data_IF_443933396950
#
_entry.id   IF_443933396950
#
_cell.length_a   1.000
_cell.length_b   1.000
_cell.length_c   1.000
_cell.angle_alpha   90.00
_cell.angle_beta   90.00
_cell.angle_gamma   90.00
#
_symmetry.space_group_name_H-M   'P 1'
#
loop_
_entity.id
_entity.type
_entity.pdbx_description
1 polymer ?
#
# COMPACT_ATOMS: atom_id res chain seq x y z
N UNK A 1 24.42 -37.77 36.81
CA UNK A 1 24.51 -36.13 36.18
C UNK A 1 25.70 -35.89 35.60
N UNK A 2 25.84 -35.50 34.69
CA UNK A 2 26.94 -35.33 33.54
C UNK A 2 26.71 -33.70 33.45
N UNK A 3 28.09 -33.26 33.72
CA UNK A 3 28.39 -31.77 33.88
C UNK A 3 28.30 -31.55 32.11
N UNK A 4 27.65 -30.36 31.90
CA UNK A 4 27.84 -29.60 30.81
C UNK A 4 28.87 -28.72 30.64
N UNK A 5 30.32 -29.32 29.99
CA UNK A 5 31.18 -28.23 29.75
C UNK A 5 30.85 -27.17 28.92
N UNK A 6 30.66 -25.71 29.15
CA UNK A 6 30.95 -24.77 28.13
C UNK A 6 32.31 -24.96 27.08
N UNK A 7 31.80 -24.66 25.89
CA UNK A 7 32.92 -24.62 24.57
C UNK A 7 32.97 -23.01 24.79
N UNK A 8 34.02 -22.23 24.86
CA UNK A 8 34.23 -21.01 24.73
C UNK A 8 34.66 -21.10 22.82
N UNK A 9 33.59 -20.63 22.04
CA UNK A 9 34.06 -20.29 20.73
C UNK A 9 34.70 -18.98 20.53
N UNK A 10 36.22 -19.17 19.81
CA UNK A 10 36.43 -17.60 19.79
C UNK A 10 35.86 -17.34 17.97
N UNK A 11 35.28 -15.72 17.70
CA UNK A 11 34.90 -15.74 16.62
C UNK A 11 36.32 -14.78 16.19
N UNK A 12 37.08 -14.67 14.95
CA UNK A 12 37.96 -14.06 14.50
C UNK A 12 37.35 -13.61 12.98
N UNK A 13 36.80 -12.33 13.09
CA UNK A 13 36.92 -11.56 12.01
C UNK A 13 37.72 -10.79 11.57
N UNK A 14 38.46 -11.29 10.37
CA UNK A 14 39.40 -10.94 10.13
C UNK A 14 39.63 -10.72 8.39
N UNK A 15 40.25 -9.85 7.79
CA UNK A 15 40.56 -9.81 6.79
C UNK A 15 41.76 -10.55 6.49
N UNK A 16 41.29 -11.65 5.60
CA UNK A 16 42.58 -11.86 4.99
C UNK A 16 43.30 -11.57 3.80
N UNK A 17 44.20 -10.41 3.60
CA UNK A 17 45.06 -10.04 2.82
C UNK A 17 46.77 -11.15 3.14
N UNK A 18 47.02 -11.74 1.70
CA UNK A 18 48.22 -12.15 1.75
C UNK A 18 48.82 -13.24 2.58
N UNK A 19 48.92 -14.68 2.42
CA UNK A 19 49.57 -15.07 2.06
C UNK A 19 49.52 -16.95 0.75
N UNK A 20 49.51 -16.58 -0.85
CA UNK A 20 49.60 -17.66 -1.39
C UNK A 20 50.74 -17.30 -2.37
N UNK A 21 50.93 -18.83 -2.38
CA UNK A 21 52.38 -18.92 -3.32
C UNK A 21 52.31 -18.51 -4.40
N UNK A 22 53.18 -17.99 -5.47
CA UNK A 22 52.93 -17.39 -6.87
C UNK A 22 52.60 -18.81 -7.75
N UNK A 23 51.11 -18.43 -7.97
CA UNK A 23 50.99 -19.68 -9.37
C UNK A 23 49.81 -20.12 -9.86
N UNK A 24 48.39 -18.95 -8.76
CA UNK A 24 46.84 -19.72 -9.50
C UNK A 24 46.47 -18.25 -9.59
N UNK A 25 46.19 -18.14 -10.66
CA UNK A 25 45.47 -16.69 -11.10
C UNK A 25 43.78 -17.18 -11.52
N UNK A 26 42.91 -16.84 -10.67
CA UNK A 26 41.62 -16.83 -10.55
C UNK A 26 40.85 -15.66 -11.29
N UNK A 27 39.82 -15.93 -12.50
CA UNK A 27 39.54 -14.40 -12.83
C UNK A 27 38.18 -13.95 -11.87
N UNK A 28 38.24 -12.65 -12.30
CA UNK A 28 37.89 -11.87 -11.32
C UNK A 28 36.47 -11.57 -11.94
N UNK A 29 35.17 -11.91 -11.09
CA UNK A 29 33.90 -11.99 -11.39
C UNK A 29 32.68 -13.15 -10.60
N UNK A 30 32.50 -12.51 -9.51
CA UNK A 30 31.62 -13.03 -8.71
C UNK A 30 31.63 -12.90 -7.20
N UNK A 31 30.18 -12.10 -7.24
CA UNK A 31 30.04 -11.85 -6.03
C UNK A 31 30.40 -12.70 -4.89
N UNK A 32 31.11 -12.32 -3.52
CA UNK A 32 31.06 -12.32 -2.31
C UNK A 32 30.07 -12.79 -1.57
N UNK A 33 29.99 -13.96 -1.42
CA UNK A 33 29.00 -14.14 -0.44
C UNK A 33 30.01 -14.75 1.07
N UNK A 34 29.16 -13.82 2.12
CA UNK A 34 29.66 -14.41 3.86
C UNK A 34 29.96 -15.52 3.77
N UNK A 35 31.49 -16.14 4.09
CA UNK A 35 32.03 -17.55 4.74
C UNK A 35 32.59 -17.06 5.83
N UNK A 36 31.58 -18.49 7.28
CA UNK A 36 32.35 -18.57 8.37
C UNK A 36 32.73 -19.64 8.84
N UNK A 37 34.40 -19.64 9.23
CA UNK A 37 34.37 -21.06 9.66
C UNK A 37 34.65 -21.37 10.74
N UNK A 38 34.07 -22.56 10.83
CA UNK A 38 34.28 -23.32 12.24
C UNK A 38 35.19 -24.62 12.37
N UNK A 39 36.14 -23.95 13.23
CA UNK A 39 37.01 -25.46 13.53
C UNK A 39 37.33 -26.65 14.79
N UNK A 40 37.03 -27.70 13.91
CA UNK A 40 36.32 -28.64 14.97
C UNK A 40 37.91 -29.18 15.03
N UNK A 41 38.07 -29.20 16.47
CA UNK A 41 39.26 -29.84 16.75
C UNK A 41 38.81 -31.70 17.10
N UNK A 42 39.21 -32.15 16.10
CA UNK A 42 39.49 -33.64 16.06
C UNK A 42 40.60 -34.19 15.10
N UNK A 43 40.83 -34.68 14.65
CA UNK A 43 42.25 -35.36 13.84
C UNK A 43 42.74 -34.42 13.11
N UNK A 44 44.10 -35.21 12.21
CA UNK A 44 45.36 -34.32 11.36
C UNK A 44 45.05 -33.74 10.16
N UNK A 45 43.65 -34.00 9.86
CA UNK A 45 43.29 -33.27 8.34
C UNK A 45 42.03 -32.32 8.93
N UNK A 46 42.60 -30.91 8.81
CA UNK A 46 41.75 -30.06 8.73
C UNK A 46 40.84 -29.85 7.53
N UNK A 47 39.15 -30.64 8.28
CA UNK A 47 38.28 -30.93 7.14
C UNK A 47 37.25 -29.14 7.29
N UNK A 48 37.75 -28.58 5.69
CA UNK A 48 37.69 -27.11 6.24
C UNK A 48 35.92 -27.16 5.79
N UNK A 49 35.03 -27.36 6.37
CA UNK A 49 33.06 -27.65 5.74
C UNK A 49 33.29 -26.36 5.37
N UNK A 50 32.92 -25.65 4.10
CA UNK A 50 32.11 -24.44 4.10
C UNK A 50 30.62 -24.58 3.98
N UNK A 51 30.18 -24.19 5.41
CA UNK A 51 28.81 -23.81 5.65
C UNK A 51 28.22 -22.77 4.76
N UNK A 52 27.30 -22.95 3.69
CA UNK A 52 26.86 -22.15 2.61
C UNK A 52 25.39 -22.07 3.83
N UNK A 53 25.02 -20.67 4.43
CA UNK A 53 23.74 -20.60 4.82
C UNK A 53 22.62 -20.52 3.52
N UNK A 54 21.86 -21.29 3.50
CA UNK A 54 20.87 -20.78 2.48
C UNK A 54 20.26 -19.69 2.88
N UNK A 55 20.15 -18.48 1.86
CA UNK A 55 19.95 -17.13 1.26
C UNK A 55 18.52 -17.28 1.21
N UNK A 56 17.78 -18.31 0.47
CA UNK A 56 16.36 -18.57 0.37
C UNK A 56 15.22 -18.49 1.62
N UNK A 57 14.86 -17.36 1.50
CA UNK A 57 13.33 -16.96 2.59
C UNK A 57 12.15 -17.28 1.90
N UNK A 58 11.29 -18.40 2.46
CA UNK A 58 10.34 -18.93 1.50
C UNK A 58 9.06 -17.73 1.76
N UNK A 59 9.16 -17.14 2.56
CA UNK A 59 7.78 -15.98 2.41
C UNK A 59 8.33 -14.92 1.70
N UNK A 60 9.55 -14.43 1.18
CA UNK A 60 10.35 -13.34 0.43
C UNK A 60 9.90 -13.98 -1.08
N UNK A 61 10.11 -15.21 -1.06
CA UNK A 61 10.13 -16.12 -2.89
C UNK A 61 8.40 -15.39 -3.38
N UNK A 62 7.50 -15.47 -2.14
CA UNK A 62 6.16 -15.61 -2.98
C UNK A 62 6.23 -14.05 -3.01
N UNK A 63 6.87 -13.07 -2.90
CA UNK A 63 6.75 -11.62 -3.30
C UNK A 63 7.51 -11.10 -4.37
N UNK A 64 6.51 -10.97 -5.62
CA UNK A 64 7.26 -10.48 -6.53
C UNK A 64 7.92 -9.29 -6.38
N UNK A 65 9.00 -9.14 -7.27
CA UNK A 65 9.86 -8.12 -7.04
C UNK A 65 9.00 -6.68 -7.22
N UNK A 66 9.22 -5.75 -6.39
CA UNK A 66 8.65 -4.37 -6.07
C UNK A 66 8.32 -3.08 -7.34
N UNK A 67 8.01 -3.41 -8.64
CA UNK A 67 7.88 -2.40 -9.54
C UNK A 67 8.07 -1.56 -9.67
N UNK A 68 7.44 -0.62 -8.18
CA UNK A 68 7.71 0.71 -7.92
C UNK A 68 9.43 0.83 -8.00
N UNK A 69 9.75 -0.04 -7.40
CA UNK A 69 11.48 0.50 -7.01
C UNK A 69 11.86 0.42 -8.78
N UNK A 70 11.40 0.02 -9.48
CA UNK A 70 12.30 0.45 -10.81
C UNK A 70 12.52 1.68 -11.48
N UNK A 71 10.99 1.92 -11.38
CA UNK A 71 10.97 3.22 -11.54
C UNK A 71 11.60 4.67 -11.00
N UNK A 72 11.40 4.38 -9.54
CA UNK A 72 12.13 4.55 -8.42
C UNK A 72 13.69 4.98 -8.80
N UNK A 73 14.47 4.00 -8.91
CA UNK A 73 15.47 4.06 -9.12
C UNK A 73 16.28 4.34 -11.22
N UNK A 74 15.15 4.48 -11.81
CA UNK A 74 15.41 5.24 -12.75
C UNK A 74 15.32 7.02 -12.77
N UNK A 75 14.29 6.90 -11.70
CA UNK A 75 13.82 8.72 -11.30
C UNK A 75 15.37 9.36 -10.73
N UNK A 76 16.00 8.52 -9.58
CA UNK A 76 17.04 8.84 -9.09
C UNK A 76 18.22 9.00 -9.75
N UNK A 77 18.28 8.10 -11.00
CA UNK A 77 19.40 8.30 -11.77
C UNK A 77 19.14 9.48 -12.75
N UNK A 78 18.06 9.52 -13.02
CA UNK A 78 17.70 10.81 -14.36
C UNK A 78 17.97 11.93 -12.99
N UNK A 79 17.89 12.52 -11.77
CA UNK A 79 18.13 13.46 -10.91
C UNK A 79 19.39 13.78 -10.61
N UNK A 80 19.89 12.36 -10.51
CA UNK A 80 21.33 12.40 -10.34
C UNK A 80 22.08 13.07 -11.57
N UNK A 81 21.74 13.09 -12.47
CA UNK A 81 22.32 13.95 -14.12
C UNK A 81 21.96 15.23 -14.33
N UNK A 82 20.76 15.74 -13.08
CA UNK A 82 20.41 17.33 -13.16
C UNK A 82 19.17 17.43 -13.93
N UNK A 83 18.30 15.93 -14.12
CA UNK A 83 17.00 16.16 -14.84
C UNK A 83 16.24 16.68 -13.95
N UNK A 84 15.31 17.48 -14.18
CA UNK A 84 14.12 17.66 -13.66
C UNK A 84 12.94 17.13 -14.00
N UNK A 85 12.62 15.90 -13.23
CA UNK A 85 11.84 14.99 -12.92
C UNK A 85 10.46 15.65 -12.18
N UNK A 86 9.07 15.63 -12.98
CA UNK A 86 7.85 15.72 -12.14
C UNK A 86 7.26 14.81 -11.99
N UNK A 87 7.20 14.43 -10.62
CA UNK A 87 6.69 13.10 -10.12
C UNK A 87 5.42 12.99 -9.45
N UNK A 88 4.37 12.20 -10.36
CA UNK A 88 3.34 11.39 -9.82
C UNK A 88 3.45 9.76 -9.57
N UNK A 89 4.36 9.20 -9.30
CA UNK A 89 4.80 8.18 -9.12
C UNK A 89 4.12 7.80 -7.78
N UNK A 90 4.71 8.25 -6.54
CA UNK A 90 4.04 8.19 -4.81
C UNK A 90 2.81 9.01 -4.77
N UNK A 91 2.00 8.03 -3.97
CA UNK A 91 0.96 8.99 -3.74
C UNK A 91 0.88 9.02 -1.70
N UNK A 92 2.08 10.14 -2.37
CA UNK A 92 2.26 10.78 -0.38
C UNK A 92 2.01 12.08 -0.19
N UNK A 93 1.01 12.30 0.40
CA UNK A 93 0.03 13.94 0.80
C UNK A 93 1.91 15.06 1.00
N UNK A 94 1.59 16.09 0.11
CA UNK A 94 2.21 17.34 -0.01
C UNK A 94 2.60 17.95 1.08
N UNK A 95 1.19 18.39 1.14
CA UNK A 95 0.74 19.49 2.14
C UNK A 95 1.07 18.94 4.13
N UNK A 96 1.30 20.13 4.54
CA UNK A 96 1.56 19.66 6.27
C UNK A 96 0.23 19.14 6.32
N UNK A 97 0.84 18.80 7.93
CA UNK A 97 -0.51 18.15 8.59
C UNK A 97 -1.69 19.50 9.73
N UNK A 98 -2.51 19.46 9.52
CA UNK A 98 -3.07 20.68 9.82
C UNK A 98 -2.01 21.32 11.25
N UNK A 99 -2.00 22.72 11.54
CA UNK A 99 -1.49 23.30 12.65
C UNK A 99 -2.06 22.82 14.19
N UNK A 100 -3.39 22.61 14.01
CA UNK A 100 -4.37 22.22 15.11
C UNK A 100 -3.41 21.16 15.96
N UNK A 101 -3.21 20.17 15.03
CA UNK A 101 -3.02 18.62 15.49
C UNK A 101 -1.79 18.60 15.50
N UNK A 102 -0.35 19.51 14.77
CA UNK A 102 0.83 19.47 15.38
C UNK A 102 1.16 20.57 16.57
N UNK A 103 0.67 21.22 17.06
CA UNK A 103 0.49 22.18 17.96
C UNK A 103 -0.34 20.95 19.80
N UNK A 104 -1.11 20.04 19.43
CA UNK A 104 -1.17 18.84 20.55
C UNK A 104 -0.71 18.15 20.69
N UNK A 105 0.19 17.31 19.47
CA UNK A 105 1.14 16.99 19.71
C UNK A 105 2.38 17.52 20.19
N UNK A 106 2.77 18.66 19.80
CA UNK A 106 3.98 19.23 20.68
C UNK A 106 3.29 19.69 22.58
N UNK A 107 2.12 19.79 22.55
CA UNK A 107 1.69 19.93 24.16
C UNK A 107 2.21 18.87 24.82
N UNK A 108 1.43 17.08 24.10
CA UNK A 108 1.34 15.93 24.82
C UNK A 108 2.82 15.57 24.34
N UNK A 109 3.53 15.51 23.39
CA UNK A 109 4.77 15.33 23.89
C UNK A 109 5.89 15.72 25.52
N UNK A 110 5.77 17.05 25.37
CA UNK A 110 6.10 17.95 26.60
C UNK A 110 5.72 17.32 28.57
N UNK A 111 4.81 16.36 27.82
CA UNK A 111 4.20 16.02 29.19
C UNK A 111 5.41 14.58 29.64
N UNK A 112 5.53 14.41 30.77
CA UNK A 112 6.36 12.96 31.42
C UNK A 112 5.75 11.90 31.00
N UNK A 113 3.92 12.23 31.19
CA UNK A 113 3.10 10.79 31.85
C UNK A 113 3.10 10.19 30.11
N UNK A 114 2.92 10.87 28.72
CA UNK A 114 3.16 10.23 27.78
C UNK A 114 4.28 9.54 27.26
N UNK A 115 5.25 9.33 27.63
CA UNK A 115 6.70 8.69 27.01
C UNK A 115 6.53 7.01 27.43
N UNK A 116 5.26 6.87 28.56
CA UNK A 116 5.29 5.40 28.35
C UNK A 116 4.84 4.05 27.45
N UNK A 117 5.36 3.39 27.61
CA UNK A 117 4.69 2.19 26.84
C UNK A 117 2.92 2.19 26.79
N UNK A 118 2.26 2.05 25.96
CA UNK A 118 0.89 2.54 25.26
C UNK A 118 0.08 1.27 25.70
N UNK A 119 -0.78 1.09 25.19
CA UNK A 119 -2.21 0.31 25.11
C UNK A 119 -2.08 -0.57 23.72
N UNK A 120 -2.40 -1.86 23.02
CA UNK A 120 -2.13 -2.17 22.11
C UNK A 120 -3.02 -1.94 21.24
N UNK A 121 -4.26 -2.12 21.98
CA UNK A 121 -5.77 -1.69 21.34
C UNK A 121 -5.56 -0.01 20.96
N UNK A 122 -4.54 0.92 21.18
CA UNK A 122 -4.74 2.32 21.79
C UNK A 122 -5.64 2.76 22.96
N UNK A 123 -5.43 4.03 23.38
CA UNK A 123 -5.81 5.11 24.54
C UNK A 123 -7.01 4.68 24.24
N UNK A 124 -7.93 4.48 25.17
CA UNK A 124 -10.09 4.39 25.55
C UNK A 124 -10.34 5.87 24.90
N UNK A 125 -9.54 7.28 25.15
CA UNK A 125 -10.45 8.24 24.60
C UNK A 125 -9.97 8.67 23.14
N UNK A 126 -9.36 8.06 22.32
CA UNK A 126 -9.02 7.77 20.82
C UNK A 126 -10.14 6.70 20.50
N UNK A 127 -9.93 5.55 21.18
CA UNK A 127 -10.91 4.41 20.89
C UNK A 127 -12.84 5.17 20.53
N UNK A 128 -12.66 6.09 21.72
CA UNK A 128 -14.08 6.55 21.71
C UNK A 128 -14.01 7.72 20.93
N UNK A 129 -13.38 8.34 20.69
CA UNK A 129 -13.05 9.50 19.54
C UNK A 129 -13.47 8.63 18.14
N UNK A 130 -13.13 7.83 17.75
CA UNK A 130 -13.45 6.95 16.55
C UNK A 130 -15.02 6.54 16.51
N UNK A 131 -15.46 5.67 17.33
CA UNK A 131 -16.48 5.43 17.84
C UNK A 131 -17.77 6.37 17.41
N UNK A 132 -17.06 7.89 18.06
CA UNK A 132 -17.97 8.64 17.75
C UNK A 132 -17.48 10.04 16.11
N UNK A 133 -16.80 9.22 15.41
CA UNK A 133 -16.33 9.74 14.36
C UNK A 133 -17.39 8.90 13.40
N UNK A 134 -17.22 7.86 13.76
CA UNK A 134 -18.41 6.76 12.58
C UNK A 134 -19.76 6.92 13.03
N UNK A 135 -20.60 7.17 14.16
CA UNK A 135 -21.56 7.87 14.34
C UNK A 135 -22.05 9.15 13.51
N UNK A 136 -21.22 9.95 13.96
CA UNK A 136 -21.46 11.11 13.59
C UNK A 136 -21.36 11.22 11.60
N UNK A 137 -20.05 10.58 11.20
CA UNK A 137 -20.24 10.17 9.87
C UNK A 137 -21.01 9.55 9.15
N UNK A 138 -21.38 8.52 9.45
CA UNK A 138 -22.11 7.62 8.74
C UNK A 138 -22.94 6.96 9.40
N UNK A 139 -23.60 7.25 10.88
CA UNK A 139 -25.01 6.96 11.48
C UNK A 139 -24.56 5.47 12.14
N UNK A 140 -23.37 5.24 11.97
CA UNK A 140 -23.12 3.68 12.65
C UNK A 140 -22.35 3.73 14.15
N UNK A 141 -23.24 2.91 15.27
CA UNK A 141 -22.94 3.15 16.87
C UNK A 141 -21.88 1.59 16.59
N UNK A 142 -20.96 1.67 17.48
CA UNK A 142 -20.03 1.03 17.45
C UNK A 142 -19.31 1.48 19.30
N UNK A 143 -19.50 0.32 19.83
CA UNK A 143 -18.44 0.13 20.46
C UNK A 143 -17.16 -0.46 21.13
N UNK A 144 -16.71 0.93 21.45
CA UNK A 144 -15.24 1.40 21.37
C UNK A 144 -14.17 0.52 22.37
N UNK A 145 -14.91 -0.58 22.81
CA UNK A 145 -13.97 -1.85 23.39
C UNK A 145 -14.12 -2.67 23.19
N UNK A 146 -15.01 -3.03 22.43
CA UNK A 146 -15.23 -4.30 21.33
C UNK A 146 -14.46 -4.34 20.11
N UNK A 147 -15.38 -3.30 19.37
CA UNK A 147 -15.58 -3.05 17.72
C UNK A 147 -14.92 -2.01 17.43
N UNK A 148 -13.58 -1.63 18.16
CA UNK A 148 -12.83 -0.26 17.86
C UNK A 148 -11.23 -0.64 18.22
N UNK A 149 -10.34 -0.32 16.90
CA UNK A 149 -8.72 -1.04 17.67
C UNK A 149 -7.85 0.02 16.54
N UNK A 150 -6.92 0.79 17.41
CA UNK A 150 -5.99 1.35 16.50
C UNK A 150 -4.76 0.69 16.34
N UNK A 151 -4.59 1.20 14.87
CA UNK A 151 -3.36 0.66 14.29
C UNK A 151 -2.07 1.84 14.02
N UNK A 152 -1.01 1.01 13.78
CA UNK A 152 -0.16 1.88 13.05
C UNK A 152 0.16 2.05 11.75
N UNK A 153 -1.03 3.04 11.66
CA UNK A 153 -1.55 2.90 9.98
C UNK A 153 -2.42 1.90 9.76
N UNK A 154 -3.15 1.97 8.55
CA UNK A 154 -3.58 0.62 7.86
C UNK A 154 -3.09 -0.32 7.44
N UNK A 155 -2.16 -0.13 6.55
CA UNK A 155 -1.01 -0.96 6.27
C UNK A 155 -0.23 -1.83 6.98
N UNK A 156 -0.19 -1.23 8.14
CA UNK A 156 0.05 -2.31 9.53
C UNK A 156 -1.02 -3.33 9.37
N UNK A 157 -1.82 -2.16 10.12
CA UNK A 157 -3.30 -3.22 10.44
C UNK A 157 -3.75 -4.22 9.63
N UNK A 158 -3.65 -3.89 8.61
CA UNK A 158 -4.26 -4.79 7.27
C UNK A 158 -2.98 -6.24 7.47
N UNK A 159 -1.91 -5.61 7.52
CA UNK A 159 -0.56 -7.07 7.62
C UNK A 159 -0.70 -8.12 8.93
N UNK A 160 -1.02 -7.52 9.56
CA UNK A 160 -1.35 -7.93 11.20
C UNK A 160 -2.82 -8.32 11.50
N UNK A 161 -3.50 -8.14 10.98
CA UNK A 161 -4.94 -8.76 10.70
C UNK A 161 -4.94 -10.09 9.86
N UNK A 162 -4.12 -9.87 8.91
CA UNK A 162 -3.86 -10.67 7.75
C UNK A 162 -3.13 -11.77 8.28
N UNK A 163 -2.00 -12.05 9.19
CA UNK A 163 -1.31 -12.66 10.26
C UNK A 163 -2.05 -13.34 11.43
N UNK A 164 -2.94 -12.44 11.77
CA UNK A 164 -3.99 -12.97 13.39
C UNK A 164 -4.65 -14.56 12.55
N UNK A 165 -5.37 -14.12 11.48
CA UNK A 165 -6.85 -13.98 10.74
C UNK A 165 -6.49 -15.73 9.97
N UNK A 166 -5.03 -15.85 9.02
CA UNK A 166 -4.89 -16.17 7.94
C UNK A 166 -3.58 -16.97 7.94
N UNK A 167 -3.83 -18.04 7.20
CA UNK A 167 -2.09 -19.20 7.13
C UNK A 167 -2.28 -19.60 6.06
N UNK A 168 -1.06 -20.70 5.93
CA UNK A 168 -0.83 -21.78 5.11
C UNK A 168 -2.65 -22.65 4.81
N UNK A 169 -2.81 -22.67 3.45
CA UNK A 169 -3.88 -23.10 3.46
C UNK A 169 -4.99 -22.88 3.06
N UNK A 170 -4.98 -21.33 3.74
CA UNK A 170 -6.36 -20.21 3.78
C UNK A 170 -6.32 -19.63 2.30
N UNK A 171 -7.48 -19.24 1.93
CA UNK A 171 -7.63 -18.63 0.47
C UNK A 171 -8.41 -17.41 0.91
N UNK A 172 -7.63 -16.22 0.37
CA UNK A 172 -8.25 -14.86 0.37
C UNK A 172 -8.68 -14.17 -0.91
N UNK A 173 -9.87 -14.00 -0.86
CA UNK A 173 -10.14 -13.52 -2.38
C UNK A 173 -9.80 -11.77 -2.21
N UNK A 174 -9.42 -11.39 -3.20
CA UNK A 174 -8.58 -9.97 -3.74
C UNK A 174 -8.94 -9.49 -5.09
N UNK A 175 -9.59 -7.80 -5.15
CA UNK A 175 -9.78 -7.36 -6.33
C UNK A 175 -8.45 -7.20 -7.43
N UNK A 176 -8.51 -7.33 -8.37
CA UNK A 176 -7.14 -7.48 -8.88
C UNK A 176 -7.75 -6.31 -10.55
N UNK A 177 -7.22 -5.00 -10.53
CA UNK A 177 -6.34 -4.52 -10.03
C UNK A 177 -6.21 -4.16 -8.23
N UNK A 178 -5.61 -4.34 -7.56
CA UNK A 178 -5.35 -4.04 -6.17
C UNK A 178 -4.31 -3.18 -5.76
N UNK A 179 -4.64 -1.87 -4.15
CA UNK A 179 -3.14 -1.76 -3.87
C UNK A 179 -2.48 -3.03 -3.12
N UNK A 180 -1.01 -3.11 -3.35
CA UNK A 180 -0.27 -4.21 -3.09
C UNK A 180 -0.37 -4.71 -1.64
N UNK A 181 -0.88 -3.78 -0.14
CA UNK A 181 -0.79 -4.55 0.95
C UNK A 181 -2.45 -5.48 0.95
N UNK A 182 -3.36 -5.44 0.03
CA UNK A 182 -4.18 -6.38 -0.18
C UNK A 182 -3.70 -7.58 -0.55
N UNK A 183 -3.08 -8.30 -1.67
CA UNK A 183 -2.89 -9.49 -1.71
C UNK A 183 -1.55 -9.84 -0.97
N UNK A 184 -0.26 -8.79 -0.75
CA UNK A 184 0.88 -9.28 -0.06
C UNK A 184 0.89 -9.37 1.25
N UNK A 185 -0.33 -8.60 2.02
CA UNK A 185 -0.06 -8.67 3.23
C UNK A 185 -0.73 -10.32 3.80
N UNK A 186 -1.96 -10.68 2.93
CA UNK A 186 -1.84 -12.27 3.33
C UNK A 186 -1.07 -13.41 2.77
N UNK A 187 -0.21 -13.25 1.21
CA UNK A 187 0.83 -13.87 1.38
C UNK A 187 2.12 -13.67 2.36
N UNK A 188 2.25 -13.01 2.85
CA UNK A 188 3.25 -12.63 3.91
C UNK A 188 2.62 -13.75 4.84
N UNK A 189 1.33 -13.73 5.15
CA UNK A 189 0.72 -14.38 6.22
C UNK A 189 0.88 -16.00 5.78
N UNK A 190 1.00 -16.29 4.36
CA UNK A 190 1.17 -17.80 4.26
C UNK A 190 -0.32 -17.83 3.15
N UNK A 191 -1.24 -17.23 3.15
CA UNK A 191 -2.27 -17.89 2.42
C UNK A 191 -1.92 -17.62 1.32
N UNK A 192 -3.34 -18.84 0.46
CA UNK A 192 -3.17 -17.70 -0.79
C UNK A 192 -3.96 -17.20 -1.79
N UNK A 193 -3.98 -16.31 -2.54
CA UNK A 193 -4.88 -15.29 -3.39
C UNK A 193 -5.68 -15.69 -4.91
N UNK A 194 -6.62 -15.25 -3.95
CA UNK A 194 -7.39 -15.90 -5.96
C UNK A 194 -8.05 -14.21 -6.39
N UNK A 195 -7.90 -14.17 -7.39
CA UNK A 195 -7.65 -12.64 -8.00
C UNK A 195 -9.37 -12.59 -8.86
N UNK A 196 -10.47 -11.48 -8.08
CA UNK A 196 -11.75 -10.85 -8.56
C UNK A 196 -11.27 -10.21 -9.54
N UNK A 197 -11.64 -10.13 -10.89
CA UNK A 197 -11.30 -8.99 -12.02
C UNK A 197 -12.10 -7.66 -11.76
N UNK A 198 -11.68 -6.69 -11.34
CA UNK A 198 -12.33 -5.26 -11.24
C UNK A 198 -12.18 -4.55 -12.15
N UNK A 199 -12.57 -4.58 -13.21
CA UNK A 199 -12.09 -3.97 -14.21
C UNK A 199 -13.29 -3.81 -15.26
N UNK A 200 -13.24 -2.36 -16.17
CA UNK A 200 -14.62 -1.71 -16.58
C UNK A 200 -14.92 -3.25 -18.03
N UNK A 201 -16.33 -3.45 -18.15
CA UNK A 201 -16.91 -4.17 -18.75
C UNK A 201 -17.01 -5.51 -18.08
N UNK A 202 -17.19 -5.62 -17.06
CA UNK A 202 -17.00 -6.98 -15.87
C UNK A 202 -17.78 -6.73 -15.08
N UNK A 203 -18.68 -7.68 -14.81
CA UNK A 203 -19.59 -7.43 -13.39
C UNK A 203 -19.00 -8.53 -12.44
N UNK A 204 -18.52 -8.00 -11.08
CA UNK A 204 -17.50 -7.92 -9.97
C UNK A 204 -18.23 -9.31 -9.79
N UNK A 205 -19.73 -8.97 -9.21
CA UNK A 205 -20.56 -10.04 -8.42
C UNK A 205 -20.81 -11.30 -8.98
N UNK A 206 -20.72 -11.59 -10.53
CA UNK A 206 -20.15 -12.54 -11.24
C UNK A 206 -19.10 -13.37 -11.25
N UNK A 207 -17.87 -12.60 -11.12
CA UNK A 207 -16.20 -12.63 -11.11
C UNK A 207 -16.61 -13.16 -9.36
N UNK A 208 -16.88 -13.04 -8.40
CA UNK A 208 -16.81 -12.97 -7.54
C UNK A 208 -17.17 -14.05 -6.87
N UNK A 209 -18.99 -14.53 -7.26
CA UNK A 209 -19.51 -16.07 -7.40
C UNK A 209 -18.32 -17.15 -8.19
N UNK A 210 -17.70 -17.20 -9.34
CA UNK A 210 -17.23 -17.64 -10.30
C UNK A 210 -16.08 -18.24 -9.11
N UNK A 211 -15.40 -17.62 -8.65
CA UNK A 211 -13.87 -17.29 -7.92
C UNK A 211 -14.56 -18.08 -6.22
N UNK A 212 -15.87 -17.91 -5.79
CA UNK A 212 -15.30 -18.76 -4.54
C UNK A 212 -16.35 -20.22 -4.56
N UNK A 213 -17.02 -20.03 -6.00
CA UNK A 213 -17.41 -21.92 -6.74
C UNK A 213 -16.03 -22.60 -7.03
N UNK A 214 -15.35 -21.79 -7.47
CA UNK A 214 -14.05 -22.74 -7.90
C UNK A 214 -12.95 -22.64 -7.16
N UNK A 215 -13.20 -22.12 -5.68
CA UNK A 215 -12.04 -22.68 -4.65
C UNK A 215 -12.16 -23.54 -4.02
N UNK A 216 -10.94 -24.06 -3.72
CA UNK A 216 -10.80 -24.80 -2.80
C UNK A 216 -9.44 -25.20 -2.20
N UNK A 217 -9.41 -24.94 -0.44
CA UNK A 217 -10.48 -24.99 0.31
C UNK A 217 -11.13 -23.67 0.10
N UNK A 218 -12.10 -23.22 0.64
CA UNK A 218 -13.39 -22.73 0.84
C UNK A 218 -12.38 -20.76 1.03
N UNK A 219 -13.10 -19.57 0.25
CA UNK A 219 -12.03 -18.29 1.17
C UNK A 219 -13.00 -18.25 2.24
N UNK A 220 -11.88 -17.58 2.90
CA UNK A 220 -12.47 -17.25 4.11
C UNK A 220 -12.13 -15.82 4.44
N UNK A 221 -11.36 -14.83 3.18
CA UNK A 221 -11.66 -13.32 3.48
C UNK A 221 -11.77 -12.93 2.15
N UNK A 222 -12.69 -11.76 1.77
CA UNK A 222 -12.41 -10.87 0.64
C UNK A 222 -11.92 -9.51 1.07
N UNK A 223 -11.20 -8.85 0.46
CA UNK A 223 -10.69 -7.65 1.07
C UNK A 223 -11.00 -6.65 0.10
N UNK A 224 -11.59 -5.42 0.15
CA UNK A 224 -11.92 -4.33 -0.68
C UNK A 224 -11.39 -3.17 -0.19
N UNK A 225 -11.62 -2.56 -1.15
CA UNK A 225 -11.18 -0.70 -0.77
C UNK A 225 -11.71 -0.04 -2.25
N UNK A 226 -12.54 0.59 -1.11
CA UNK A 226 -13.93 2.07 -1.77
C UNK A 226 -13.56 3.05 -0.91
N UNK A 227 -13.20 4.46 -1.88
CA UNK A 227 -12.50 4.71 -2.89
C UNK A 227 -11.49 3.94 -3.43
N UNK A 228 -11.13 3.56 -4.33
CA UNK A 228 -10.04 2.54 -4.89
C UNK A 228 -8.90 3.38 -5.14
N UNK A 229 -7.66 2.37 -4.98
CA UNK A 229 -6.32 2.47 -5.20
C UNK A 229 -6.19 1.15 -5.96
N UNK A 230 -5.62 1.34 -7.31
CA UNK A 230 -5.30 2.51 -8.27
C UNK A 230 -6.32 3.13 -8.96
N UNK A 231 -7.64 2.30 -9.37
CA UNK A 231 -8.64 2.64 -9.73
C UNK A 231 -9.40 3.35 -9.83
N UNK A 232 -9.56 4.30 -8.68
CA UNK A 232 -10.20 5.33 -8.34
C UNK A 232 -11.85 5.21 -8.22
N UNK A 233 -12.26 3.99 -8.76
CA UNK A 233 -13.63 3.72 -8.24
C UNK A 233 -14.06 3.92 -7.19
N UNK A 234 -15.50 4.19 -7.34
CA UNK A 234 -16.54 4.50 -5.99
C UNK A 234 -17.77 3.20 -6.33
N UNK A 235 -18.02 3.44 -4.72
CA UNK A 235 -19.37 2.31 -5.01
C UNK A 235 -20.65 2.87 -4.34
N UNK A 236 -21.64 2.55 -4.11
CA UNK A 236 -22.80 3.27 -3.65
C UNK A 236 -23.16 1.88 -2.22
N UNK A 237 -24.28 2.25 -1.63
CA UNK A 237 -23.91 1.42 -0.67
C UNK A 237 -24.88 0.44 -0.97
N UNK A 238 -25.30 0.09 -1.89
CA UNK A 238 -26.12 -1.02 -2.41
C UNK A 238 -24.81 -2.25 -2.85
N UNK A 239 -24.15 -1.57 -3.06
CA UNK A 239 -22.85 -2.49 -3.73
C UNK A 239 -22.16 -3.45 -2.34
N UNK A 240 -22.20 -3.09 -1.23
CA UNK A 240 -21.83 -3.36 0.06
C UNK A 240 -23.00 -4.22 0.51
N UNK A 241 -24.31 -3.49 0.53
CA UNK A 241 -25.50 -4.95 0.68
C UNK A 241 -25.39 -6.08 0.26
N UNK A 242 -24.91 -5.81 -1.49
CA UNK A 242 -24.91 -7.31 -1.87
C UNK A 242 -23.45 -8.11 -1.08
N UNK A 243 -22.55 -7.36 -0.68
CA UNK A 243 -21.12 -8.24 -0.86
C UNK A 243 -21.53 -8.61 1.22
N UNK A 244 -22.32 -7.69 1.32
CA UNK A 244 -22.76 -8.29 3.21
C UNK A 244 -23.19 -9.60 3.08
N UNK A 245 -24.21 -9.82 2.20
CA UNK A 245 -25.50 -11.00 1.57
C UNK A 245 -24.57 -12.22 1.47
N UNK A 246 -23.68 -12.02 0.65
CA UNK A 246 -22.55 -13.45 -0.16
C UNK A 246 -21.72 -13.26 0.97
N UNK A 247 -21.25 -12.88 1.34
CA UNK A 247 -19.92 -13.18 2.64
C UNK A 247 -20.86 -13.81 4.14
N UNK A 248 -21.92 -13.38 4.05
CA UNK A 248 -22.73 -13.90 5.27
C UNK A 248 -23.46 -15.60 4.37
N UNK A 249 -23.92 -15.80 3.29
CA UNK A 249 -23.93 -16.45 3.21
C UNK A 249 -23.01 -17.82 2.47
N UNK A 250 -22.05 -17.14 2.45
CA UNK A 250 -20.55 -17.93 2.18
C UNK A 250 -19.71 -18.28 2.93
N UNK A 251 -19.95 -17.72 4.46
CA UNK A 251 -19.38 -17.41 5.36
C UNK A 251 -18.13 -17.25 5.10
N UNK A 252 -17.72 -15.61 4.34
CA UNK A 252 -16.58 -15.42 4.62
C UNK A 252 -16.39 -13.91 5.26
N UNK A 253 -15.06 -13.56 6.00
CA UNK A 253 -14.85 -12.66 6.29
C UNK A 253 -14.48 -11.34 5.32
N UNK A 254 -15.00 -9.69 5.79
CA UNK A 254 -14.83 -8.85 4.57
C UNK A 254 -14.14 -8.03 5.25
N UNK A 255 -12.54 -7.29 4.71
CA UNK A 255 -12.18 -6.18 5.12
C UNK A 255 -12.16 -5.15 4.51
N UNK A 256 -12.90 -4.13 4.39
CA UNK A 256 -12.77 -2.78 3.91
C UNK A 256 -11.57 -1.80 3.77
N UNK A 257 -10.66 -1.60 3.28
CA UNK A 257 -10.01 -0.49 3.25
C UNK A 257 -10.49 0.62 3.05
N UNK A 258 -11.01 1.77 3.95
CA UNK A 258 -11.63 3.30 3.58
C UNK A 258 -10.64 3.97 3.96
N UNK A 259 -9.33 3.80 3.12
CA UNK A 259 -8.57 5.05 3.41
C UNK A 259 -8.72 6.38 2.53
N UNK A 260 -9.40 6.60 1.24
CA UNK A 260 -10.09 7.18 0.88
C UNK A 260 -11.30 8.24 0.78
N UNK A 261 -11.88 8.12 2.00
CA UNK A 261 -13.34 8.31 2.50
C UNK A 261 -13.35 10.01 2.22
N UNK A 262 -12.82 10.61 2.60
CA UNK A 262 -12.64 12.54 2.60
C UNK A 262 -12.03 13.09 1.65
N UNK A 263 -11.31 12.07 0.58
CA UNK A 263 -10.79 12.79 -0.52
C UNK A 263 -12.18 12.30 -1.85
N UNK A 264 -13.48 13.22 -1.64
CA UNK A 264 -14.33 12.93 -2.64
C UNK A 264 -14.31 13.67 -3.40
N UNK A 265 -15.10 13.97 -4.51
CA UNK A 265 -15.48 15.44 -5.70
C UNK A 265 -16.89 15.26 -6.03
N UNK A 266 -17.43 16.45 -6.52
CA UNK A 266 -18.77 16.45 -7.16
C UNK A 266 -19.74 15.79 -6.62
N UNK A 267 -20.32 16.28 -5.31
CA UNK A 267 -21.18 15.76 -4.35
C UNK A 267 -20.74 14.22 -4.14
N UNK A 268 -20.56 13.27 -4.41
CA UNK A 268 -20.17 11.98 -4.21
C UNK A 268 -19.79 12.00 -2.98
N UNK A 269 -20.30 10.91 -2.17
CA UNK A 269 -20.06 10.63 -0.23
C UNK A 269 -19.65 9.23 -0.59
N UNK A 270 -18.64 8.88 0.17
CA UNK A 270 -17.81 7.57 0.01
C UNK A 270 -18.96 6.62 1.17
N UNK A 271 -19.33 5.74 0.84
CA UNK A 271 -19.88 5.06 2.54
C UNK A 271 -19.40 3.86 2.62
N UNK A 272 -19.67 3.53 4.42
CA UNK A 272 -18.94 2.88 5.24
C UNK A 272 -19.70 1.59 5.24
N UNK A 273 -19.54 0.13 4.22
CA UNK A 273 -19.82 -0.92 4.73
C UNK A 273 -20.65 -1.19 5.89
N UNK A 274 -20.04 -1.03 6.82
CA UNK A 274 -21.06 -0.81 8.32
C UNK A 274 -21.62 -0.19 8.34
N UNK A 275 -22.51 0.62 7.26
CA UNK A 275 -23.48 1.53 7.33
C UNK A 275 -24.66 -0.05 7.49
N UNK A 276 -23.95 -1.06 6.72
CA UNK A 276 -25.00 -2.11 6.28
C UNK A 276 -25.85 -2.93 7.33
N UNK A 277 -26.80 -3.12 7.17
CA UNK A 277 -27.43 -3.99 8.29
C UNK A 277 -27.24 -5.17 8.19
N UNK A 278 -26.15 -5.82 9.29
CA UNK A 278 -25.70 -6.90 9.55
C UNK A 278 -23.99 -7.05 9.08
N UNK A 279 -23.62 -6.03 8.72
CA UNK A 279 -22.12 -5.85 8.28
C UNK A 279 -21.48 -6.77 9.98
N UNK A 280 -21.78 -5.77 10.53
CA UNK A 280 -20.64 -6.36 11.99
C UNK A 280 -20.37 -7.37 12.13
N UNK A 281 -21.42 -8.47 12.04
CA UNK A 281 -21.62 -9.85 12.14
C UNK A 281 -20.16 -10.16 11.11
N UNK A 282 -19.84 -10.03 9.64
CA UNK A 282 -18.72 -10.44 8.90
C UNK A 282 -17.98 -9.98 8.70
N UNK A 283 -18.19 -8.32 8.46
CA UNK A 283 -16.98 -7.30 7.98
C UNK A 283 -15.93 -6.62 9.32
N UNK A 284 -14.81 -6.08 9.03
CA UNK A 284 -13.81 -5.27 9.78
C UNK A 284 -13.77 -3.78 8.88
N UNK A 285 -13.67 -2.60 8.99
CA UNK A 285 -13.46 -1.71 7.98
C UNK A 285 -11.97 -0.53 8.41
N UNK A 286 -10.92 -0.54 7.50
CA UNK A 286 -9.82 0.25 8.07
C UNK A 286 -9.96 1.41 7.46
N UNK A 287 -9.54 2.81 8.85
CA UNK A 287 -9.65 4.18 7.99
C UNK A 287 -7.90 4.49 8.63
N UNK A 288 -7.27 5.66 7.84
CA UNK A 288 -6.16 6.17 7.96
C UNK A 288 -6.31 7.88 8.41
N UNK A 289 -5.68 8.43 9.54
CA UNK A 289 -5.59 9.61 9.32
C UNK A 289 -4.26 9.92 7.74
N UNK A 290 -3.87 9.32 7.71
CA UNK A 290 -2.81 9.86 6.23
C UNK A 290 -3.30 11.10 5.46
N UNK A 291 -4.86 10.33 4.52
CA UNK A 291 -5.09 11.09 3.06
C UNK A 291 -5.68 12.34 4.19
N UNK A 292 -7.06 12.10 5.05
CA UNK A 292 -7.66 13.32 5.35
C UNK A 292 -7.23 14.15 6.04
N UNK A 293 -6.35 14.27 7.24
CA UNK A 293 -5.15 15.06 7.34
C UNK A 293 -4.07 15.44 7.34
N UNK A 294 -3.69 14.69 6.27
CA UNK A 294 -2.26 14.96 5.72
C UNK A 294 -0.94 14.39 6.78
N UNK A 295 -1.07 13.36 7.78
CA UNK A 295 -0.69 12.51 8.07
C UNK A 295 -0.10 11.07 8.09
N UNK A 296 0.85 11.24 6.50
CA UNK A 296 1.19 9.61 6.41
C UNK A 296 2.57 9.05 6.94
N UNK A 297 2.99 10.14 7.54
CA UNK A 297 4.00 10.06 8.48
C UNK A 297 4.27 9.18 9.98
N UNK A 298 2.54 9.92 10.14
CA UNK A 298 2.60 9.66 11.67
C UNK A 298 2.09 8.22 11.87
N UNK A 299 1.67 7.54 11.07
CA UNK A 299 1.24 5.86 11.41
C UNK A 299 0.20 5.90 11.80
N UNK A 300 -0.84 6.70 11.76
CA UNK A 300 -2.11 6.87 12.49
C UNK A 300 -3.42 6.05 11.44
N UNK A 301 -3.74 5.14 12.07
CA UNK A 301 -4.98 4.16 11.57
C UNK A 301 -5.81 3.40 12.13
N UNK A 302 -6.99 3.05 12.48
CA UNK A 302 -7.72 1.74 13.31
C UNK A 302 -8.70 1.24 12.23
N UNK A 303 -9.16 0.44 13.04
CA UNK A 303 -9.63 -0.52 12.22
C UNK A 303 -11.08 -0.85 13.21
N UNK A 304 -12.60 -1.15 12.90
CA UNK A 304 -14.04 -0.81 13.25
C UNK A 304 -14.40 -1.95 12.72
N UNK A 305 -15.39 -2.49 13.47
CA UNK A 305 -16.39 -3.63 12.90
C UNK A 305 -17.01 -4.93 13.81
N UNK A 306 -16.95 -6.17 13.40
CA UNK A 306 -16.31 -7.68 13.79
C UNK A 306 -15.78 -7.39 15.23
N UNK A 307 -16.24 -7.90 16.47
CA UNK A 307 -15.42 -7.91 17.68
C UNK A 307 -14.40 -8.66 17.88
N UNK A 308 -14.93 -9.88 17.18
CA UNK A 308 -13.99 -11.48 16.82
C UNK A 308 -12.75 -10.96 15.63
N UNK A 309 -12.66 -10.26 14.88
CA UNK A 309 -12.20 -9.52 14.43
C UNK A 309 -10.73 -8.50 15.54
N UNK A 310 -11.53 -7.63 15.49
CA UNK A 310 -10.85 -7.14 16.35
C UNK A 310 -10.02 -7.32 17.55
N UNK A 311 -10.81 -8.26 18.53
CA UNK A 311 -10.06 -9.39 19.59
C UNK A 311 -8.54 -9.69 18.80
N UNK A 312 -8.85 -10.62 17.30
CA UNK A 312 -7.78 -11.08 17.13
C UNK A 312 -6.88 -10.33 16.91
N UNK A 313 -7.03 -8.92 16.09
CA UNK A 313 -5.99 -7.99 15.97
C UNK A 313 -5.40 -7.48 16.91
N UNK A 314 -6.08 -7.22 17.89
CA UNK A 314 -5.74 -6.69 19.18
C UNK A 314 -4.73 -8.07 20.34
N UNK A 315 -5.14 -9.24 19.83
CA UNK A 315 -3.96 -10.02 20.44
C UNK A 315 -2.98 -10.19 19.75
N UNK A 316 -2.90 -10.17 18.22
CA UNK A 316 -1.59 -9.96 17.77
C UNK A 316 -0.59 -8.80 18.42
N UNK A 317 -1.04 -7.99 17.80
CA UNK A 317 -0.27 -6.35 18.11
C UNK A 317 -0.08 -6.29 19.71
N UNK A 318 -0.81 -7.11 20.91
CA UNK A 318 -0.10 -7.47 22.06
C UNK A 318 1.00 -8.22 22.10
N UNK A 319 1.51 -9.09 21.19
CA UNK A 319 2.86 -9.80 21.20
C UNK A 319 3.94 -9.15 19.98
N UNK A 320 3.59 -8.32 19.73
CA UNK A 320 4.46 -7.57 17.83
C UNK A 320 4.47 -6.24 18.38
N UNK A 321 3.69 -5.35 19.08
CA UNK A 321 4.14 -4.14 19.51
C UNK A 321 2.76 -3.88 20.52
N UNK A 322 3.76 -2.62 21.72
CA UNK A 322 2.31 -2.00 22.82
C UNK A 322 1.53 -0.83 22.02
N UNK A 323 1.26 -0.68 20.94
CA UNK A 323 0.73 0.26 20.36
C UNK A 323 1.62 1.56 19.97
N UNK A 324 1.16 2.80 19.63
CA UNK A 324 1.49 3.65 19.14
C UNK A 324 2.00 4.48 20.15
N UNK A 325 3.38 5.35 20.11
CA UNK A 325 3.31 6.48 20.66
C UNK A 325 2.23 7.81 21.04
N UNK A 326 1.89 7.78 22.79
CA UNK A 326 0.70 8.43 23.02
C UNK A 326 1.01 9.21 22.39
N UNK A 327 1.58 10.74 22.64
CA UNK A 327 1.33 11.97 22.25
C UNK A 327 0.73 12.19 20.57
N UNK A 328 0.53 10.95 19.71
CA UNK A 328 0.51 10.61 18.47
C UNK A 328 -1.03 10.61 18.71
N UNK A 329 -1.35 9.68 19.47
CA UNK A 329 -2.70 9.07 19.69
C UNK A 329 -3.47 10.68 20.55
N UNK A 330 -3.04 11.13 21.16
CA UNK A 330 -3.76 12.54 21.95
C UNK A 330 -3.56 13.47 20.47
N UNK A 331 -3.02 13.71 19.65
CA UNK A 331 -3.12 14.06 18.09
C UNK A 331 -4.01 13.70 17.36
N UNK A 332 -4.23 12.52 17.49
CA UNK A 332 -5.20 12.01 16.58
C UNK A 332 -6.79 11.86 17.35
N UNK A 333 -6.86 12.63 18.12
CA UNK A 333 -8.29 12.44 18.91
C UNK A 333 -8.69 13.63 18.30
N UNK A 334 -7.70 14.93 18.78
CA UNK A 334 -8.12 16.35 18.29
C UNK A 334 -8.12 16.22 16.37
N UNK A 335 -7.64 15.64 15.59
CA UNK A 335 -7.97 15.50 14.61
C UNK A 335 -9.23 14.83 13.94
N UNK A 336 -9.81 14.19 15.11
CA UNK A 336 -10.95 13.65 14.86
C UNK A 336 -12.51 14.03 15.26
N UNK A 337 -11.82 15.03 16.24
CA UNK A 337 -12.92 15.09 17.51
C UNK A 337 -12.42 17.12 17.03
N UNK A 338 -11.80 17.52 17.01
CA UNK A 338 -11.42 19.33 16.46
C UNK A 338 -11.93 19.72 15.18
N UNK A 339 -11.50 20.99 14.45
CA UNK A 339 -12.06 21.53 13.52
C UNK A 339 -11.73 20.33 12.34
N UNK A 340 -13.16 20.58 11.41
CA UNK A 340 -12.89 19.90 10.05
C UNK A 340 -12.78 20.59 8.59
N UNK A 341 -12.56 22.06 8.67
CA UNK A 341 -12.37 22.84 7.76
C UNK A 341 -11.18 22.15 7.01
N UNK A 342 -10.24 21.63 7.43
CA UNK A 342 -9.06 21.56 7.00
C UNK A 342 -9.18 20.45 6.13
N UNK A 343 -10.27 19.49 6.11
CA UNK A 343 -10.22 18.05 5.46
C UNK A 343 -11.13 18.95 3.84
N UNK A 344 -11.60 19.94 4.09
CA UNK A 344 -12.65 20.25 3.32
C UNK A 344 -11.48 21.35 2.10
N UNK A 345 -10.47 21.71 2.81
CA UNK A 345 -8.86 22.33 2.23
C UNK A 345 -8.52 21.19 1.64
N UNK A 346 -8.56 20.56 2.32
CA UNK A 346 -7.33 19.34 1.42
C UNK A 346 -7.83 18.43 0.10
N UNK A 347 -9.31 18.12 0.26
CA UNK A 347 -10.47 18.04 -0.64
C UNK A 347 -10.77 18.79 -1.71
N UNK A 348 -10.44 20.13 -1.49
CA UNK A 348 -10.28 21.27 -2.41
C UNK A 348 -9.06 21.20 -3.18
N UNK A 349 -7.85 21.33 -3.03
CA UNK A 349 -6.96 21.12 -3.36
C UNK A 349 -6.23 19.74 -4.17
N UNK A 350 -7.23 18.71 -3.68
CA UNK A 350 -6.80 17.67 -4.82
C UNK A 350 -8.01 17.60 -6.19
N UNK A 351 -9.26 18.65 -5.45
CA UNK A 351 -10.23 18.52 -6.71
C UNK A 351 -9.72 19.52 -7.83
N UNK A 352 -8.95 20.44 -7.36
CA UNK A 352 -8.46 21.54 -7.87
C UNK A 352 -6.95 20.90 -8.98
N UNK A 353 -6.37 19.94 -8.55
CA UNK A 353 -5.30 19.57 -9.13
C UNK A 353 -5.69 18.00 -10.39
N UNK A 354 -6.90 17.47 -9.58
CA UNK A 354 -7.12 16.81 -10.73
C UNK A 354 -8.16 17.65 -11.83
N UNK A 355 -8.61 18.31 -11.76
CA UNK A 355 -9.33 19.09 -12.55
C UNK A 355 -8.05 20.00 -13.30
N UNK A 356 -6.79 20.21 -13.28
CA UNK A 356 -5.95 20.91 -13.64
C UNK A 356 -5.13 19.58 -15.03
N UNK A 357 -4.97 18.51 -13.97
CA UNK A 357 -4.20 17.27 -14.58
C UNK A 357 -5.57 16.53 -15.72
N UNK A 358 -6.54 16.74 -15.44
CA UNK A 358 -7.46 15.51 -16.50
C UNK A 358 -8.02 16.54 -17.42
N UNK A 359 -8.03 17.64 -17.49
CA UNK A 359 -7.97 19.09 -18.15
C UNK A 359 -6.95 18.86 -19.73
N UNK A 360 -5.76 18.66 -18.60
CA UNK A 360 -4.77 19.04 -19.31
C UNK A 360 -3.96 17.92 -20.22
N UNK A 361 -4.37 16.66 -19.60
CA UNK A 361 -4.68 15.10 -20.47
C UNK A 361 -5.21 15.43 -21.31
N UNK A 362 -6.60 15.45 -21.56
CA UNK A 362 -7.21 15.97 -22.26
C UNK A 362 -6.99 16.25 -23.72
N UNK A 363 -6.35 17.39 -23.39
CA UNK A 363 -6.25 18.94 -24.41
C UNK A 363 -5.11 17.89 -25.38
N UNK A 364 -4.18 16.83 -24.78
CA UNK A 364 -3.05 16.65 -25.62
C UNK A 364 -3.16 15.29 -25.98
N UNK A 365 -4.70 15.18 -26.63
CA UNK A 365 -4.95 13.71 -27.03
C UNK A 365 -5.14 12.70 -25.77
N UNK A 366 -4.59 12.66 -24.58
CA UNK A 366 -4.93 11.69 -23.55
C UNK A 366 -6.19 11.75 -23.03
N UNK A 367 -7.05 10.67 -23.45
CA UNK A 367 -8.48 10.75 -22.91
C UNK A 367 -8.50 10.11 -21.65
N UNK A 368 -8.52 10.89 -20.52
CA UNK A 368 -9.07 10.45 -19.43
C UNK A 368 -10.01 11.02 -18.58
N UNK A 369 -11.22 10.07 -17.69
CA UNK A 369 -12.24 9.92 -16.77
C UNK A 369 -11.84 11.06 -15.50
N UNK A 370 -12.25 12.16 -15.34
CA UNK A 370 -12.03 12.85 -13.72
C UNK A 370 -12.51 12.13 -12.71
N UNK A 371 -11.77 11.08 -12.17
CA UNK A 371 -12.13 10.75 -11.03
C UNK A 371 -13.04 11.25 -9.83
N UNK A 372 -14.08 10.23 -9.37
CA UNK A 372 -15.20 10.89 -8.51
C UNK A 372 -14.70 11.04 -7.16
N UNK A 373 -12.99 10.24 -6.72
CA UNK A 373 -12.85 9.94 -5.63
C UNK A 373 -11.31 9.70 -5.68
N UNK A 374 -10.58 9.67 -4.52
CA UNK A 374 -9.39 9.65 -4.42
C UNK A 374 -7.91 10.34 -4.77
N UNK A 375 -6.97 10.63 -4.73
CA UNK A 375 -6.00 11.23 -4.91
C UNK A 375 -5.63 10.71 -6.16
N UNK A 376 -5.84 9.74 -7.00
CA UNK A 376 -4.90 9.44 -8.10
C UNK A 376 -5.84 9.76 -9.52
N UNK A 377 -5.30 9.64 -10.50
CA UNK A 377 -5.94 9.35 -11.92
C UNK A 377 -5.50 8.02 -12.61
N UNK A 378 -6.64 7.35 -12.78
CA UNK A 378 -6.00 5.97 -13.34
C UNK A 378 -5.72 6.16 -14.80
N UNK A 379 -5.41 6.36 -15.89
CA UNK A 379 -5.24 7.20 -17.04
C UNK A 379 -5.29 5.33 -17.71
N UNK A 380 -5.86 5.20 -18.85
CA UNK A 380 -5.51 4.17 -19.70
C UNK A 380 -4.35 4.66 -20.53
N UNK A 381 -3.60 3.56 -20.72
CA UNK A 381 -2.25 3.51 -21.74
C UNK A 381 -3.09 4.10 -23.46
N UNK A 382 -2.85 5.40 -23.83
CA UNK A 382 -3.26 5.93 -25.82
C UNK A 382 -2.99 4.57 -25.97
N UNK A 383 -3.51 4.19 -27.28
CA UNK A 383 -4.14 3.46 -27.95
C UNK A 383 -2.62 2.98 -29.17
N UNK A 384 -2.08 4.09 -29.51
CA UNK A 384 -0.36 3.68 -29.85
C UNK A 384 0.37 3.27 -29.18
N UNK A 385 0.19 3.38 -27.74
CA UNK A 385 1.42 3.04 -26.97
C UNK A 385 1.20 1.49 -25.72
N UNK A 386 -0.38 0.93 -26.36
CA UNK A 386 -0.54 -0.07 -25.36
C UNK A 386 0.24 -1.50 -25.53
N UNK A 387 0.71 -1.39 -27.02
CA UNK A 387 1.38 -2.54 -26.85
C UNK A 387 2.81 -2.81 -26.12
N UNK A 388 3.46 -1.41 -25.30
CA UNK A 388 4.30 -1.26 -24.56
C UNK A 388 4.13 -2.33 -23.08
N UNK A 389 2.68 -2.03 -22.75
CA UNK A 389 2.50 -2.12 -21.68
C UNK A 389 2.75 -1.17 -20.59
N UNK A 390 2.17 -1.08 -19.11
CA UNK A 390 2.16 -0.41 -18.33
C UNK A 390 3.79 0.53 -17.74
N UNK A 391 4.85 -0.97 -17.47
CA UNK A 391 5.99 -0.68 -17.26
C UNK A 391 6.79 0.21 -18.35
N UNK A 392 6.69 -0.20 -19.68
CA UNK A 392 7.76 0.37 -20.66
C UNK A 392 7.02 2.18 -20.68
N UNK A 393 5.68 1.69 -21.11
CA UNK A 393 5.13 3.13 -20.75
C UNK A 393 5.87 4.17 -20.14
N UNK A 394 5.72 3.54 -18.16
CA UNK A 394 6.00 4.61 -17.52
C UNK A 394 7.61 4.87 -17.51
N UNK A 395 8.34 3.94 -18.33
CA UNK A 395 9.89 4.65 -18.71
C UNK A 395 10.10 5.19 -19.62
N UNK A 396 9.29 5.33 -20.86
CA UNK A 396 8.58 6.25 -21.66
C UNK A 396 8.77 7.89 -21.42
N UNK A 397 7.66 7.94 -20.28
CA UNK A 397 7.11 8.95 -19.82
C UNK A 397 8.65 9.36 -19.27
N UNK A 398 8.91 8.45 -18.32
CA UNK A 398 10.21 8.86 -17.63
C UNK A 398 11.41 9.73 -18.16
N UNK A 399 11.87 9.35 -19.30
CA UNK A 399 13.16 9.77 -20.10
C UNK A 399 12.81 10.86 -21.12
N UNK A 400 11.71 10.83 -21.85
CA UNK A 400 11.22 11.74 -22.80
C UNK A 400 10.36 12.79 -22.43
N UNK A 401 9.63 12.41 -21.57
CA UNK A 401 8.62 13.49 -20.80
C UNK A 401 8.90 14.38 -19.48
N UNK A 402 9.98 13.75 -19.08
CA UNK A 402 10.59 13.48 -17.83
C UNK A 402 9.21 13.51 -16.87
N UNK A 403 8.34 12.62 -17.12
CA UNK A 403 6.83 12.74 -15.98
C UNK A 403 7.07 11.34 -15.60
N UNK A 404 7.16 10.93 -14.16
CA UNK A 404 7.29 10.00 -13.32
C UNK A 404 5.80 9.56 -13.06
N UNK A 405 5.51 8.39 -13.16
CA UNK A 405 4.31 7.94 -13.16
C UNK A 405 4.28 6.12 -12.46
N UNK A 406 3.53 5.91 -11.54
CA UNK A 406 3.32 4.54 -11.30
C UNK A 406 2.66 3.00 -12.38
N UNK A 407 3.42 2.12 -12.80
CA UNK A 407 3.32 1.44 -13.74
C UNK A 407 1.71 0.11 -13.10
N UNK A 408 0.76 0.35 -13.75
CA UNK A 408 -0.85 -0.55 -13.57
C UNK A 408 0.09 -1.64 -13.58
N UNK A 409 0.94 -2.70 -13.75
CA UNK A 409 0.97 -3.66 -13.83
C UNK A 409 1.81 -3.50 -11.93
N UNK A 410 2.26 -2.47 -11.50
CA UNK A 410 2.67 -2.94 -10.10
C UNK A 410 1.10 -2.83 -9.19
N UNK A 411 0.12 -2.56 -9.70
CA UNK A 411 -1.31 -2.91 -8.61
C UNK A 411 -2.05 -4.40 -9.13
N UNK A 412 -1.20 -5.01 -10.26
CA UNK A 412 -1.60 -6.46 -10.70
C UNK A 412 -1.89 -6.56 -12.23
N UNK A 413 -1.64 -7.98 -12.66
CA UNK A 413 -2.00 -8.00 -14.12
C UNK A 413 -3.27 -7.18 -14.95
N UNK A 414 -4.51 -7.39 -14.48
CA UNK A 414 -5.67 -6.43 -14.94
C UNK A 414 -5.09 -5.18 -14.78
N UNK A 415 -3.92 -4.14 -14.58
CA UNK A 415 -3.46 -2.93 -14.27
C UNK A 415 -2.59 -3.20 -15.38
N UNK A 416 -2.28 -3.70 -16.25
CA UNK A 416 -0.91 -3.60 -17.09
C UNK A 416 -1.39 -2.55 -18.45
N UNK A 417 -2.50 -2.28 -19.22
CA UNK A 417 -3.09 -1.41 -19.48
C UNK A 417 -3.07 -0.17 -19.10
N UNK A 418 -3.06 0.45 -17.96
CA UNK A 418 -2.88 1.38 -17.33
C UNK A 418 -1.88 2.16 -16.60
N UNK A 419 -1.80 3.63 -16.36
CA UNK A 419 -1.02 3.95 -15.11
C UNK A 419 -1.15 4.69 -14.69
N UNK A 420 -0.84 5.37 -12.95
CA UNK A 420 -1.95 5.92 -12.00
C UNK A 420 -0.61 7.25 -12.04
N UNK A 421 -1.32 8.05 -12.13
CA UNK A 421 -0.76 9.64 -11.19
C UNK A 421 -1.08 9.87 -10.20
N UNK A 422 -0.60 10.27 -9.11
CA UNK A 422 -0.82 10.76 -7.98
C UNK A 422 -0.90 12.24 -7.71
N UNK A 423 -1.68 13.02 -7.07
CA UNK A 423 -2.26 14.30 -7.37
C UNK A 423 -1.35 15.09 -6.32
N UNK A 424 -0.07 14.62 -6.30
CA UNK A 424 0.99 15.13 -5.47
C UNK A 424 1.04 16.67 -5.91
N UNK A 425 1.37 17.13 -6.83
CA UNK A 425 2.49 17.98 -7.83
C UNK A 425 1.24 19.20 -8.13
N UNK A 426 1.90 20.66 -7.74
CA UNK A 426 1.25 21.92 -7.97
C UNK A 426 0.60 22.02 -9.13
N UNK A 427 0.00 22.41 -9.58
CA UNK A 427 -1.18 22.79 -10.98
C UNK A 427 0.18 23.55 -11.81
N UNK A 428 1.30 24.22 -11.71
CA UNK A 428 2.23 24.87 -12.07
C UNK A 428 2.88 23.61 -12.96
N UNK A 429 3.39 22.36 -11.61
CA UNK A 429 4.40 21.40 -12.31
C UNK A 429 3.10 20.46 -13.06
N UNK A 430 2.19 20.42 -13.20
CA UNK A 430 1.11 19.31 -13.82
C UNK A 430 1.01 19.98 -15.37
N UNK A 431 0.84 21.09 -15.22
CA UNK A 431 1.31 21.79 -16.92
C UNK A 431 2.56 21.97 -17.68
N UNK A 432 3.51 21.54 -16.65
CA UNK A 432 4.78 21.35 -17.29
C UNK A 432 4.96 20.10 -17.74
N UNK A 433 4.26 19.01 -16.75
CA UNK A 433 4.29 17.57 -17.09
C UNK A 433 3.16 17.28 -18.73
N UNK A 434 2.27 17.71 -18.42
CA UNK A 434 1.62 17.94 -19.45
C UNK A 434 2.33 18.78 -21.04
N UNK A 435 3.08 19.71 -20.77
CA UNK A 435 3.93 20.30 -22.20
C UNK A 435 4.63 19.18 -22.64
N UNK A 436 5.44 18.25 -21.34
CA UNK A 436 6.34 17.61 -21.53
C UNK A 436 5.66 16.50 -22.47
N UNK A 437 4.56 15.74 -21.56
CA UNK A 437 3.61 14.41 -22.63
C UNK A 437 3.36 14.89 -24.34
N UNK A 438 2.69 16.29 -24.36
CA UNK A 438 2.32 16.90 -25.59
C UNK A 438 3.71 16.89 -26.33
N UNK A 439 4.76 17.43 -26.42
CA UNK A 439 6.25 17.10 -26.80
C UNK A 439 6.32 15.72 -27.56
N UNK A 440 6.32 14.78 -26.58
CA UNK A 440 6.37 13.45 -26.58
C UNK A 440 5.13 13.16 -27.85
N UNK A 441 4.66 13.41 -27.51
CA UNK A 441 3.35 12.91 -28.67
C UNK A 441 3.50 13.28 -29.82
N UNK A 442 3.75 14.82 -29.87
CA UNK A 442 4.18 15.10 -31.26
C UNK A 442 5.40 14.84 -31.78
N UNK A 443 6.09 13.96 -31.22
CA UNK A 443 7.81 13.55 -31.79
C UNK A 443 7.32 12.32 -32.49
N UNK A 444 6.42 11.68 -31.83
CA UNK A 444 5.81 10.12 -32.14
C UNK A 444 4.93 10.18 -33.36
N UNK A 445 4.04 10.86 -33.25
CA UNK A 445 3.27 11.12 -34.33
C UNK A 445 3.81 11.33 -35.29
N UNK A 446 5.14 12.60 -35.84
CA UNK A 446 5.86 13.03 -36.85
C UNK A 446 6.33 11.83 -37.35
N UNK A 447 7.04 10.90 -36.18
CA UNK A 447 7.88 9.48 -36.82
C UNK A 447 7.18 8.69 -37.78
N UNK A 448 5.53 8.38 -37.19
CA UNK A 448 4.77 7.50 -37.65
C UNK A 448 3.84 7.89 -38.87
N UNK A 449 4.04 9.19 -39.36
CA UNK A 449 3.49 9.82 -40.44
C UNK A 449 4.46 9.54 -41.15
N UNK A 450 6.07 9.75 -40.93
CA UNK A 450 6.54 9.47 -41.45
C UNK A 450 7.54 8.39 -42.40
N UNK A 451 7.10 7.10 -41.39
CA UNK A 451 7.55 5.69 -41.50
C UNK A 451 6.28 5.22 -42.71
N UNK A 452 5.06 5.52 -42.26
CA UNK A 452 4.18 5.42 -43.49
C UNK A 452 3.95 6.05 -44.23
N UNK A 453 4.56 6.92 -44.96
CA UNK A 453 4.59 7.77 -46.28
C UNK A 453 5.32 7.07 -47.20
N UNK A 454 6.37 5.93 -46.78
CA UNK A 454 7.20 5.44 -47.80
C UNK A 454 6.66 3.55 -48.65
N UNK A 455 5.57 3.94 -48.55
CA UNK A 455 5.10 2.55 -49.63
C UNK A 455 4.15 3.04 -51.13
#
# INVERSE_FOLDING_TARGET
MPSVSMVQGFVLAGRLTGFLAPGNVFPFGASFGRFVYVLSRVSPVCDFRIITLKDEFPRIKRLPPYVFNIVGELKAKARARGEDIIDFGMGNPDQPTPQHIVDKLVEAAQRDDTHRYSVSKGVPRLRRAITRWYRNRFNVELDQDTEAIVTIGSKEGLAHLALATMGPGDVALVPNPSYPIHPYGFVIAGADIRHVPLVPGVDFFEELEKAIKACWPRPKMLVLNFPGNPTTQCVELEFFEKVVAIAREHEIWVVHDLAYADIVFDGYVAPSILQVKGAKDVAAEFFTLSKSYNMPGWRVGFMCGNPKLVAALGRMKSYMDYGMFTPIQVAAITALEGPQECVAEIRELYRSRRDTLCKGLNSVGWEVTPPKASMFVWAPIPEPYRHLGSLEFSKKLLSEAKVAVSPGIGFGEKGDDHVRFALIENEHRSRQAIRGIRDMFRRDHGQLSAAGGGK
#
